data_IF_357905968677
#
_entry.id   IF_357905968677
#
_cell.length_a   1.000
_cell.length_b   1.000
_cell.length_c   1.000
_cell.angle_alpha   90.00
_cell.angle_beta   90.00
_cell.angle_gamma   90.00
#
_symmetry.space_group_name_H-M   'P 1'
#
loop_
_entity.id
_entity.type
_entity.pdbx_description
1 polymer ?
#
# COMPACT_ATOMS: atom_id res chain seq x y z
N UNK A 1 8.07 15.02 -0.07
CA UNK A 1 7.56 14.43 1.20
C UNK A 1 8.19 12.99 1.28
N UNK A 2 9.62 12.82 2.46
CA UNK A 2 10.04 11.57 2.22
C UNK A 2 9.90 10.46 3.14
N UNK A 3 9.85 9.58 1.64
CA UNK A 3 8.62 8.32 2.47
C UNK A 3 9.74 7.18 3.25
N UNK A 4 10.10 7.65 4.06
CA UNK A 4 10.55 7.10 4.91
C UNK A 4 9.78 6.33 5.86
N UNK A 5 8.53 5.89 5.85
CA UNK A 5 7.69 5.05 6.82
C UNK A 5 8.16 3.71 7.17
N UNK A 6 8.38 3.16 5.73
CA UNK A 6 8.64 1.73 5.84
C UNK A 6 9.48 1.20 6.80
N UNK A 7 10.41 2.14 6.31
CA UNK A 7 12.39 1.31 7.07
C UNK A 7 12.09 0.92 8.69
N UNK A 8 11.55 1.70 9.30
CA UNK A 8 11.11 1.75 10.97
C UNK A 8 10.32 0.18 11.44
N UNK A 9 9.20 0.09 10.78
CA UNK A 9 8.17 -1.06 10.87
C UNK A 9 8.86 -2.39 10.14
N UNK A 10 9.78 -2.28 9.32
CA UNK A 10 10.80 -3.03 9.12
C UNK A 10 11.60 -3.93 10.26
N UNK A 11 12.54 -2.16 11.10
CA UNK A 11 13.51 -2.75 11.57
C UNK A 11 12.71 -3.34 13.23
N UNK A 12 11.35 -3.27 13.23
CA UNK A 12 11.05 -3.68 14.45
C UNK A 12 10.92 -5.05 13.64
N UNK A 13 10.13 -5.28 13.16
CA UNK A 13 10.15 -6.93 12.22
C UNK A 13 11.68 -7.64 12.56
N UNK A 14 12.79 -6.70 12.38
CA UNK A 14 14.25 -7.47 12.17
C UNK A 14 14.68 -7.36 13.79
N UNK A 15 14.28 -6.57 14.87
CA UNK A 15 14.03 -6.54 16.03
C UNK A 15 13.81 -7.73 16.95
N UNK A 16 12.66 -7.82 16.20
CA UNK A 16 11.60 -9.23 16.74
C UNK A 16 12.05 -10.48 16.36
N UNK A 17 12.63 -10.61 15.21
CA UNK A 17 13.11 -11.96 15.27
C UNK A 17 14.93 -11.83 15.72
N UNK A 18 15.94 -10.50 15.62
CA UNK A 18 16.60 -10.73 16.65
C UNK A 18 16.61 -11.14 17.95
N UNK A 19 15.26 -10.41 18.69
CA UNK A 19 14.58 -11.27 20.12
C UNK A 19 14.75 -12.59 19.85
N UNK A 20 13.86 -12.84 19.16
CA UNK A 20 13.65 -14.53 19.39
C UNK A 20 14.98 -15.69 19.57
N UNK A 21 15.77 -15.10 18.49
CA UNK A 21 17.12 -15.36 18.19
C UNK A 21 18.21 -15.47 19.46
N UNK A 22 17.89 -14.19 20.09
CA UNK A 22 18.38 -13.82 21.33
C UNK A 22 17.94 -14.99 22.86
N UNK A 23 16.49 -15.14 22.68
CA UNK A 23 16.02 -15.58 23.23
C UNK A 23 16.62 -17.31 23.22
N UNK A 24 16.51 -18.11 21.91
CA UNK A 24 16.93 -18.97 21.81
C UNK A 24 18.79 -18.93 21.77
N UNK A 25 19.26 -17.99 21.95
CA UNK A 25 20.88 -18.05 22.68
C UNK A 25 20.97 -18.42 24.16
N UNK A 26 20.29 -17.75 24.83
CA UNK A 26 20.65 -18.05 26.07
C UNK A 26 20.20 -18.80 26.72
N UNK A 27 19.53 -20.45 26.32
CA UNK A 27 18.67 -21.24 27.18
C UNK A 27 18.80 -22.53 26.53
N UNK A 28 19.42 -23.17 27.29
CA UNK A 28 19.39 -25.10 27.33
C UNK A 28 18.49 -25.26 28.81
N UNK A 29 17.12 -25.47 28.94
CA UNK A 29 16.46 -26.49 29.98
C UNK A 29 15.69 -25.27 30.91
N UNK A 30 14.97 -25.73 31.38
CA UNK A 30 13.90 -25.52 32.28
C UNK A 30 13.75 -23.66 33.06
N UNK A 31 14.99 -23.16 33.42
CA UNK A 31 15.02 -21.62 33.73
C UNK A 31 14.75 -20.77 32.48
N UNK A 32 14.22 -21.21 31.13
CA UNK A 32 14.12 -20.39 30.28
C UNK A 32 12.87 -19.76 29.86
N UNK A 33 11.96 -20.18 30.19
CA UNK A 33 10.64 -19.15 30.37
C UNK A 33 10.46 -17.91 31.22
N UNK A 34 10.74 -17.95 32.41
CA UNK A 34 10.78 -17.05 32.97
C UNK A 34 11.99 -15.88 32.48
N UNK A 35 13.19 -16.26 32.44
CA UNK A 35 14.04 -15.51 32.08
C UNK A 35 14.21 -14.64 30.86
N UNK A 36 13.12 -15.66 29.79
CA UNK A 36 12.64 -15.18 28.48
C UNK A 36 11.93 -13.95 28.36
N UNK A 37 10.87 -14.26 28.99
CA UNK A 37 10.02 -13.49 29.39
C UNK A 37 10.40 -12.03 29.99
N UNK A 38 11.45 -12.60 31.09
CA UNK A 38 12.28 -10.89 31.56
C UNK A 38 12.88 -10.31 30.56
N UNK A 39 13.96 -10.99 29.69
CA UNK A 39 14.66 -10.66 29.03
C UNK A 39 13.90 -9.83 27.85
N UNK A 40 12.81 -10.13 27.00
CA UNK A 40 12.03 -9.58 25.99
C UNK A 40 11.32 -8.54 26.98
N UNK A 41 10.49 -8.53 27.70
CA UNK A 41 10.16 -7.06 28.72
C UNK A 41 11.17 -6.06 28.61
N UNK A 42 12.55 -6.39 28.74
CA UNK A 42 13.50 -5.46 28.89
C UNK A 42 14.25 -4.76 28.05
N UNK A 43 14.05 -5.81 26.67
CA UNK A 43 14.98 -5.64 25.24
C UNK A 43 13.88 -5.19 23.96
N UNK A 44 13.11 -5.59 24.36
CA UNK A 44 11.57 -4.61 23.56
C UNK A 44 11.32 -3.09 23.78
N UNK A 45 10.98 -2.30 22.73
CA UNK A 45 10.39 -1.04 23.30
C UNK A 45 9.24 -1.17 24.09
N UNK A 46 8.89 -0.02 24.15
CA UNK A 46 8.25 0.39 25.26
C UNK A 46 6.25 0.28 24.67
N UNK A 47 7.02 0.53 22.85
CA UNK A 47 5.78 0.41 22.05
C UNK A 47 5.36 -1.27 21.73
N UNK A 48 6.25 -2.22 22.04
CA UNK A 48 5.98 -3.64 21.56
C UNK A 48 5.56 -4.44 22.92
N UNK A 49 4.12 -5.13 22.95
CA UNK A 49 4.22 -6.33 23.64
C UNK A 49 4.12 -7.67 23.27
N UNK A 50 4.46 -8.88 24.29
CA UNK A 50 4.62 -9.94 23.68
C UNK A 50 3.75 -10.56 25.15
N UNK A 51 2.27 -11.42 25.02
CA UNK A 51 1.55 -12.40 25.91
C UNK A 51 2.57 -13.46 26.80
N UNK A 52 2.83 -14.19 25.38
CA UNK A 52 4.02 -15.40 25.97
C UNK A 52 4.77 -15.67 24.75
N UNK A 53 5.32 -16.66 25.37
CA UNK A 53 6.94 -17.66 24.28
C UNK A 53 6.70 -18.78 25.16
N UNK A 54 6.40 -19.82 24.05
CA UNK A 54 6.48 -21.39 24.24
C UNK A 54 7.62 -21.82 23.27
N UNK A 55 8.32 -22.98 23.46
CA UNK A 55 9.15 -23.84 23.07
C UNK A 55 8.49 -25.31 23.36
N UNK A 56 8.61 -25.66 22.02
CA UNK A 56 8.60 -27.12 21.86
C UNK A 56 9.82 -28.20 20.92
N UNK A 57 10.46 -28.38 22.05
CA UNK A 57 12.03 -28.92 22.35
C UNK A 57 11.50 -29.90 21.38
N UNK A 58 10.58 -31.11 21.26
CA UNK A 58 10.23 -32.01 20.42
C UNK A 58 10.27 -31.80 19.07
N UNK A 59 9.75 -30.79 18.54
CA UNK A 59 9.39 -30.55 17.15
C UNK A 59 10.45 -29.25 16.68
N UNK A 60 11.47 -29.22 17.79
CA UNK A 60 12.80 -27.78 17.06
C UNK A 60 11.70 -26.85 16.92
N UNK A 61 10.74 -25.91 17.49
CA UNK A 61 9.74 -25.02 17.86
C UNK A 61 9.93 -23.75 18.54
N UNK A 62 9.80 -22.41 17.80
CA UNK A 62 9.04 -21.61 19.29
C UNK A 62 8.34 -20.75 18.37
N UNK A 63 7.16 -20.27 18.95
CA UNK A 63 5.88 -19.44 18.91
C UNK A 63 6.24 -18.18 20.44
N UNK A 64 5.80 -17.22 19.35
CA UNK A 64 5.46 -16.15 20.24
C UNK A 64 4.21 -15.78 20.39
N UNK A 65 3.28 -15.27 21.49
CA UNK A 65 1.54 -14.96 21.54
C UNK A 65 1.69 -14.31 21.69
N UNK A 66 0.67 -13.03 21.43
CA UNK A 66 0.10 -11.78 21.48
C UNK A 66 0.89 -11.11 21.31
N UNK A 67 1.86 -10.87 20.36
CA UNK A 67 2.76 -9.74 19.60
C UNK A 67 1.95 -8.76 19.16
N UNK A 68 1.89 -7.41 19.79
CA UNK A 68 1.45 -6.53 19.38
C UNK A 68 2.93 -5.18 19.44
N UNK A 69 2.13 -4.08 18.68
CA UNK A 69 2.66 -2.77 17.82
C UNK A 69 1.76 -1.64 18.91
N UNK A 70 1.31 -1.41 19.58
CA UNK A 70 1.24 -0.01 19.99
C UNK A 70 0.81 0.74 19.00
N UNK A 71 -0.18 1.47 19.17
CA UNK A 71 -0.51 2.65 18.06
C UNK A 71 0.46 3.73 18.44
N UNK A 72 0.81 5.36 17.70
CA UNK A 72 0.93 6.03 18.40
C UNK A 72 -0.37 6.91 18.98
N UNK A 73 -0.24 7.93 19.99
CA UNK A 73 -0.93 8.44 20.72
C UNK A 73 -2.23 9.36 19.66
N UNK A 74 -3.16 9.43 20.02
CA UNK A 74 -4.02 10.20 19.14
C UNK A 74 -5.18 9.42 17.65
N UNK A 75 -4.77 7.90 17.64
CA UNK A 75 -5.26 7.23 17.04
C UNK A 75 -6.40 6.79 17.74
N UNK A 76 -7.59 6.24 16.91
CA UNK A 76 -8.65 5.30 17.99
C UNK A 76 -8.63 3.62 18.03
N UNK A 77 -7.73 3.05 17.28
CA UNK A 77 -7.08 1.71 17.54
C UNK A 77 -6.37 1.81 19.14
N UNK A 78 -6.07 0.60 19.55
CA UNK A 78 -4.61 0.67 20.57
C UNK A 78 -3.91 0.22 19.74
N UNK A 79 -3.92 -0.47 18.85
CA UNK A 79 -2.47 -1.37 18.29
C UNK A 79 -2.67 -0.92 16.61
N UNK A 80 -1.34 -0.68 16.30
CA UNK A 80 -0.77 -0.99 14.82
C UNK A 80 -1.20 -2.14 14.01
N UNK A 81 0.06 -3.06 15.15
CA UNK A 81 -0.06 -4.56 14.95
C UNK A 81 -0.56 -4.95 15.34
N UNK A 82 -1.50 -6.63 15.83
CA UNK A 82 -1.60 -7.75 16.41
C UNK A 82 -0.79 -8.73 16.00
N UNK A 83 -0.57 -9.87 16.11
CA UNK A 83 -0.09 -10.91 15.62
C UNK A 83 -0.73 -11.95 16.52
N UNK A 84 -1.59 -12.17 16.42
CA UNK A 84 -1.58 -14.36 17.36
C UNK A 84 -0.58 -14.68 17.72
N UNK A 85 -0.14 -15.55 16.93
CA UNK A 85 0.87 -16.34 16.97
C UNK A 85 2.00 -16.08 15.87
N UNK A 86 3.03 -15.82 16.34
CA UNK A 86 4.75 -15.80 15.58
C UNK A 86 5.32 -17.39 15.87
N UNK A 87 5.37 -18.09 14.86
CA UNK A 87 5.97 -19.28 14.95
C UNK A 87 7.00 -19.90 14.32
N UNK A 88 7.99 -20.28 14.54
CA UNK A 88 9.14 -20.85 13.53
C UNK A 88 9.87 -21.90 14.12
N UNK A 89 10.58 -22.66 12.80
CA UNK A 89 11.50 -23.69 13.69
C UNK A 89 12.70 -23.25 13.95
N UNK A 90 13.62 -24.16 14.29
CA UNK A 90 14.97 -23.88 14.45
C UNK A 90 15.79 -25.11 14.74
N UNK A 91 17.24 -25.04 13.76
CA UNK A 91 17.96 -26.07 13.97
C UNK A 91 19.33 -25.64 14.85
N UNK A 92 19.93 -26.28 15.69
CA UNK A 92 21.27 -25.88 16.04
C UNK A 92 22.25 -26.89 15.29
N UNK A 93 24.02 -26.00 14.64
CA UNK A 93 24.76 -26.91 14.24
C UNK A 93 25.54 -27.62 14.96
N UNK A 94 25.62 -27.77 16.49
CA UNK A 94 26.14 -27.88 17.23
C UNK A 94 25.29 -28.16 18.77
N UNK A 95 26.53 -28.13 19.76
CA UNK A 95 26.08 -28.86 21.21
C UNK A 95 25.91 -27.30 21.19
N UNK A 96 26.22 -26.07 21.40
CA UNK A 96 25.80 -25.21 21.39
C UNK A 96 25.49 -24.00 20.56
N UNK A 97 24.37 -22.87 21.11
CA UNK A 97 23.59 -21.90 20.32
C UNK A 97 24.68 -21.45 19.76
N UNK A 98 25.84 -20.99 19.87
CA UNK A 98 27.32 -19.98 19.43
C UNK A 98 28.03 -21.40 18.56
N UNK A 99 27.48 -22.67 18.13
CA UNK A 99 27.99 -23.17 17.35
C UNK A 99 27.40 -23.19 15.71
N UNK A 100 26.25 -22.27 16.13
CA UNK A 100 25.73 -21.92 15.11
C UNK A 100 23.59 -22.44 15.39
N UNK A 101 22.70 -21.22 14.80
CA UNK A 101 21.59 -21.81 14.62
C UNK A 101 21.18 -21.28 13.56
N UNK A 102 20.10 -22.29 12.73
CA UNK A 102 19.21 -21.71 11.73
C UNK A 102 18.01 -21.86 11.82
N UNK A 103 17.36 -20.75 11.88
CA UNK A 103 15.93 -20.12 11.92
C UNK A 103 14.96 -20.70 10.34
N UNK A 104 14.18 -21.15 10.30
CA UNK A 104 13.17 -21.51 9.21
C UNK A 104 11.80 -21.66 9.38
N UNK A 105 10.95 -21.28 8.49
CA UNK A 105 10.10 -21.34 7.81
C UNK A 105 9.20 -20.65 9.36
N UNK A 106 9.67 -19.63 9.18
CA UNK A 106 8.55 -18.02 10.39
C UNK A 106 7.23 -18.05 9.40
N UNK A 107 6.02 -18.22 10.52
CA UNK A 107 4.63 -17.77 9.73
C UNK A 107 4.46 -16.71 11.12
N UNK A 108 3.51 -15.90 10.52
CA UNK A 108 2.45 -14.99 11.50
C UNK A 108 0.92 -15.57 11.27
N UNK A 109 0.70 -16.24 12.13
CA UNK A 109 -1.02 -16.43 12.02
C UNK A 109 -1.64 -15.06 13.10
N UNK A 110 -2.83 -15.08 12.05
CA UNK A 110 -3.28 -13.75 12.40
C UNK A 110 -3.13 -12.74 12.88
N UNK A 111 -2.23 -12.37 11.76
CA UNK A 111 -1.74 -10.92 12.10
C UNK A 111 -3.08 -10.01 11.73
N UNK A 112 -3.45 -9.05 12.05
CA UNK A 112 -3.95 -8.05 12.38
C UNK A 112 -3.55 -6.47 12.20
N UNK A 113 -3.50 -5.61 11.22
CA UNK A 113 -3.01 -4.83 10.81
C UNK A 113 -3.87 -3.69 10.66
N UNK A 114 -3.92 -2.57 11.67
CA UNK A 114 -4.59 -1.38 11.75
C UNK A 114 -4.44 -0.34 11.13
N UNK A 115 -4.30 0.27 9.90
CA UNK A 115 -3.85 1.69 9.18
C UNK A 115 -5.10 2.56 9.33
N UNK A 116 -4.63 3.65 10.29
CA UNK A 116 -5.99 4.68 10.18
C UNK A 116 -5.87 6.07 9.29
N UNK A 117 -6.22 6.68 8.50
CA UNK A 117 -6.44 8.02 8.49
C UNK A 117 -6.84 9.18 9.16
N UNK A 118 -6.68 10.18 10.26
CA UNK A 118 -7.16 11.05 10.83
C UNK A 118 -7.90 12.08 10.31
N UNK A 119 -8.61 12.70 10.38
CA UNK A 119 -9.62 13.78 9.74
C UNK A 119 -8.58 15.03 9.38
N UNK A 120 -7.62 15.06 10.16
CA UNK A 120 -6.72 15.83 9.14
C UNK A 120 -5.25 15.18 8.68
N UNK A 121 -5.96 14.28 7.90
CA UNK A 121 -5.39 13.58 6.80
C UNK A 121 -3.61 13.26 7.65
N UNK A 122 -3.81 12.68 8.55
CA UNK A 122 -2.33 12.06 9.06
C UNK A 122 -2.77 10.79 9.09
N UNK A 123 -1.23 9.70 8.90
CA UNK A 123 -2.09 8.15 9.07
C UNK A 123 -0.77 7.61 10.11
N UNK A 124 -1.20 6.85 10.73
CA UNK A 124 -0.36 6.80 11.93
C UNK A 124 0.61 5.51 11.59
N UNK A 125 0.90 5.00 10.24
CA UNK A 125 2.36 4.82 9.75
C UNK A 125 3.42 5.70 9.54
N UNK A 126 2.92 6.75 8.83
CA UNK A 126 3.81 8.10 9.38
C UNK A 126 4.57 8.35 10.48
N UNK A 127 3.14 8.85 11.53
CA UNK A 127 4.01 8.59 13.24
C UNK A 127 4.85 8.03 13.84
N UNK A 128 3.85 6.52 13.26
CA UNK A 128 4.59 5.76 14.43
C UNK A 128 6.25 5.72 13.59
N UNK A 129 6.41 5.78 11.96
CA UNK A 129 8.21 6.32 11.60
C UNK A 129 8.77 7.40 12.15
N UNK A 130 7.86 8.43 12.56
CA UNK A 130 9.04 9.37 13.60
C UNK A 130 8.86 8.80 14.86
N UNK A 131 8.12 7.90 15.43
CA UNK A 131 8.88 7.52 16.65
C UNK A 131 9.89 6.84 16.60
N UNK A 132 10.00 5.88 15.58
CA UNK A 132 11.07 5.03 15.21
C UNK A 132 12.58 5.80 15.05
N UNK A 133 12.38 6.73 14.35
CA UNK A 133 13.63 7.81 13.99
C UNK A 133 14.07 8.10 15.37
N UNK A 134 12.68 8.48 15.93
CA UNK A 134 13.53 9.44 17.22
C UNK A 134 14.13 8.64 18.54
N UNK A 135 13.70 7.44 18.19
CA UNK A 135 14.08 6.31 19.16
C UNK A 135 16.00 6.50 18.87
N UNK A 136 16.03 6.16 17.31
CA UNK A 136 17.54 6.25 16.63
C UNK A 136 18.40 7.57 16.76
N UNK A 137 17.91 8.57 17.47
CA UNK A 137 19.20 9.71 17.93
C UNK A 137 19.23 10.61 16.70
N UNK A 138 18.10 10.84 16.02
CA UNK A 138 17.73 11.85 15.07
C UNK A 138 17.35 13.19 15.47
N UNK A 139 18.39 14.46 15.83
CA UNK A 139 17.99 15.75 16.45
C UNK A 139 17.14 16.28 15.47
N UNK A 140 15.81 16.98 15.64
CA UNK A 140 15.31 17.74 14.82
C UNK A 140 15.28 19.01 15.51
N UNK A 141 15.51 20.17 14.48
CA UNK A 141 15.93 21.83 14.93
C UNK A 141 15.04 22.29 15.03
N UNK A 142 14.25 22.62 16.01
CA UNK A 142 13.31 23.52 16.07
C UNK A 142 13.34 24.37 17.83
N UNK A 143 12.62 25.42 18.02
CA UNK A 143 13.34 26.08 19.61
C UNK A 143 11.99 25.76 19.86
N UNK A 144 12.51 25.14 21.18
CA UNK A 144 12.00 24.22 22.15
C UNK A 144 11.79 24.91 23.91
N UNK A 145 11.06 24.86 24.48
CA UNK A 145 10.46 25.45 25.88
C UNK A 145 11.19 24.75 26.67
N UNK A 146 12.03 25.66 27.86
CA UNK A 146 13.06 24.66 28.98
C UNK A 146 13.08 23.97 29.37
N UNK A 147 11.28 23.47 30.06
CA UNK A 147 11.20 21.86 31.11
C UNK A 147 11.16 20.29 30.10
N UNK A 148 11.14 20.92 28.62
CA UNK A 148 11.98 20.14 27.85
C UNK A 148 13.24 19.39 27.52
N UNK A 149 14.28 20.28 27.96
CA UNK A 149 15.17 19.68 27.97
C UNK A 149 15.75 19.21 28.85
N UNK A 150 15.51 18.90 30.26
CA UNK A 150 15.81 17.70 30.93
C UNK A 150 15.13 16.42 30.56
N UNK A 151 13.95 16.30 29.62
CA UNK A 151 13.49 15.34 29.36
C UNK A 151 14.04 14.68 28.00
N UNK A 152 14.61 15.52 27.61
CA UNK A 152 15.17 15.30 26.38
C UNK A 152 17.16 14.72 26.77
N UNK A 153 17.87 15.35 27.58
CA UNK A 153 18.60 14.61 28.27
C UNK A 153 18.63 13.08 28.51
N UNK A 154 17.38 13.24 29.04
CA UNK A 154 17.55 11.61 29.66
C UNK A 154 17.45 10.73 28.38
N UNK A 155 16.12 11.41 27.52
CA UNK A 155 15.81 10.42 26.39
C UNK A 155 16.87 10.20 25.43
N UNK A 156 17.97 11.46 25.55
CA UNK A 156 19.13 11.05 24.58
C UNK A 156 20.20 10.15 25.35
N UNK A 157 19.99 10.11 27.03
CA UNK A 157 20.89 9.01 27.14
C UNK A 157 20.38 7.53 27.34
N UNK A 158 19.32 7.56 27.05
CA UNK A 158 18.35 6.26 26.87
C UNK A 158 18.83 6.07 25.19
N UNK A 159 18.68 6.80 24.35
CA UNK A 159 18.22 6.46 23.05
C UNK A 159 19.91 6.11 22.71
N UNK A 160 21.13 7.07 23.15
CA UNK A 160 22.33 6.25 23.28
C UNK A 160 22.92 5.13 23.73
N UNK A 161 22.07 4.45 24.61
CA UNK A 161 22.69 3.52 25.46
C UNK A 161 21.42 2.57 24.59
N UNK A 162 20.36 2.60 24.01
CA UNK A 162 19.66 1.60 22.86
C UNK A 162 20.64 1.46 21.60
N UNK A 163 21.16 2.59 21.38
CA UNK A 163 22.09 2.40 19.89
C UNK A 163 23.38 1.56 20.47
N UNK A 164 23.73 1.72 21.77
CA UNK A 164 24.76 1.09 21.78
C UNK A 164 24.51 -0.19 22.27
N UNK A 165 23.29 -0.97 22.67
CA UNK A 165 22.27 -1.78 23.42
C UNK A 165 22.51 -2.53 21.63
N UNK A 166 22.03 -1.56 20.77
CA UNK A 166 21.65 -2.72 19.26
C UNK A 166 23.16 -2.54 18.56
N UNK A 167 24.14 -1.97 18.43
CA UNK A 167 25.84 -1.94 18.08
C UNK A 167 26.05 -3.31 19.06
N UNK A 168 26.28 -2.92 20.39
CA UNK A 168 26.38 -4.71 20.75
C UNK A 168 25.67 -5.63 20.90
N UNK A 169 24.29 -5.64 20.01
CA UNK A 169 23.49 -6.79 20.06
C UNK A 169 23.97 -7.78 18.87
N UNK A 170 24.87 -6.97 17.82
CA UNK A 170 25.62 -7.21 16.40
C UNK A 170 26.11 -7.98 16.67
N UNK A 171 26.87 -8.42 18.05
CA UNK A 171 28.21 -9.05 18.17
C UNK A 171 27.60 -10.37 19.52
N UNK A 172 28.58 -11.09 19.78
CA UNK A 172 28.17 -11.78 20.84
C UNK A 172 29.74 -12.51 21.09
N UNK A 173 29.89 -11.77 22.02
CA UNK A 173 31.36 -12.38 22.46
C UNK A 173 32.29 -11.50 21.49
N UNK A 174 33.06 -12.19 20.83
CA UNK A 174 34.19 -12.09 19.40
C UNK A 174 33.25 -12.48 17.83
N UNK A 175 31.81 -12.91 18.33
CA UNK A 175 31.75 -13.22 16.84
C UNK A 175 30.65 -12.51 16.39
N UNK A 176 30.54 -11.74 15.11
CA UNK A 176 29.49 -11.56 14.52
C UNK A 176 27.38 -11.90 15.12
N UNK A 177 26.89 -11.61 15.36
CA UNK A 177 25.20 -12.02 15.34
C UNK A 177 25.13 -13.15 13.81
N UNK A 178 25.41 -12.86 12.46
CA UNK A 178 25.22 -13.19 11.32
C UNK A 178 25.85 -14.83 11.43
N UNK A 179 27.08 -14.47 11.84
CA UNK A 179 27.82 -15.72 11.55
C UNK A 179 27.34 -17.25 12.80
N UNK A 180 26.34 -16.51 13.87
CA UNK A 180 25.64 -17.55 15.02
C UNK A 180 24.61 -17.83 14.31
N UNK A 181 23.62 -16.54 14.34
CA UNK A 181 22.19 -16.58 13.56
C UNK A 181 22.32 -16.61 12.33
N UNK A 182 21.10 -18.01 11.34
CA UNK A 182 20.76 -17.68 10.32
C UNK A 182 19.12 -17.56 10.03
N UNK A 183 19.06 -16.28 9.37
CA UNK A 183 17.94 -15.99 9.56
C UNK A 183 17.15 -16.35 7.79
N UNK A 184 15.78 -16.75 7.64
CA UNK A 184 15.51 -16.78 6.63
C UNK A 184 15.27 -15.59 5.61
N UNK A 185 14.84 -15.25 4.78
CA UNK A 185 14.46 -14.07 4.54
C UNK A 185 13.00 -14.28 3.83
N UNK A 186 12.19 -15.49 4.05
CA UNK A 186 11.06 -15.23 3.54
C UNK A 186 10.02 -15.81 5.13
N UNK A 187 8.59 -15.01 5.41
CA UNK A 187 8.38 -15.12 6.32
C UNK A 187 6.88 -15.45 5.87
N UNK A 188 5.92 -16.48 6.27
CA UNK A 188 4.75 -16.71 6.12
C UNK A 188 3.30 -15.91 6.77
N UNK A 189 2.40 -15.68 6.33
CA UNK A 189 1.29 -15.17 6.65
C UNK A 189 0.19 -15.97 6.60
N UNK A 190 -0.47 -16.46 7.14
CA UNK A 190 -1.78 -16.89 7.63
C UNK A 190 -3.11 -16.38 8.59
N UNK A 191 -4.38 -16.45 7.61
CA UNK A 191 -5.14 -15.86 8.07
C UNK A 191 -5.22 -14.32 8.86
N UNK A 192 -4.09 -13.60 7.81
CA UNK A 192 -4.00 -12.09 7.86
C UNK A 192 -5.31 -10.93 7.87
N UNK A 193 -5.73 -10.33 8.51
CA UNK A 193 -6.36 -9.12 8.19
C UNK A 193 -5.70 -7.49 8.03
N UNK A 194 -6.09 -6.94 7.58
CA UNK A 194 -5.96 -5.52 7.23
C UNK A 194 -7.27 -4.45 7.18
N UNK A 195 -7.22 -3.73 8.33
CA UNK A 195 -8.47 -2.54 8.39
C UNK A 195 -7.80 -1.24 8.48
N UNK A 196 -8.37 -0.67 7.10
CA UNK A 196 -8.00 0.39 6.83
C UNK A 196 -9.34 1.57 7.38
N UNK A 197 -8.87 2.40 8.42
CA UNK A 197 -9.92 3.20 9.13
C UNK A 197 -9.48 4.88 8.42
N UNK A 198 -10.46 5.76 7.29
CA UNK A 198 -10.21 6.83 7.15
C UNK A 198 -11.21 7.74 7.37
N UNK A 199 -10.92 8.32 8.48
CA UNK A 199 -11.61 9.64 9.09
C UNK A 199 -11.88 10.76 8.51
N UNK A 200 -11.00 11.18 7.67
CA UNK A 200 -10.77 11.96 6.60
C UNK A 200 -11.49 11.99 4.98
N UNK A 201 -12.32 11.19 4.89
CA UNK A 201 -13.05 10.11 4.12
C UNK A 201 -14.79 11.49 3.55
N UNK A 202 -14.91 12.12 2.61
CA UNK A 202 -15.45 12.97 2.70
C UNK A 202 -16.81 13.06 3.35
N UNK A 203 -17.43 12.09 3.58
CA UNK A 203 -18.53 11.68 4.18
C UNK A 203 -18.66 11.40 5.73
N UNK A 204 -17.54 11.55 6.03
CA UNK A 204 -17.19 10.72 7.75
C UNK A 204 -16.56 9.55 7.36
N UNK A 205 -16.27 8.67 8.58
CA UNK A 205 -15.33 7.80 8.81
C UNK A 205 -15.83 6.56 7.71
N UNK A 206 -14.88 6.03 7.29
CA UNK A 206 -14.96 5.13 6.35
C UNK A 206 -13.78 3.77 6.35
N UNK A 207 -14.25 2.63 6.44
CA UNK A 207 -13.82 1.80 6.65
C UNK A 207 -13.41 0.40 5.76
N UNK A 208 -12.73 0.32 5.49
CA UNK A 208 -12.34 -1.03 4.34
C UNK A 208 -11.24 -2.01 5.08
N UNK A 209 -12.48 -3.58 4.96
CA UNK A 209 -11.16 -4.74 5.63
C UNK A 209 -11.08 -5.66 4.85
N UNK A 210 -9.71 -6.05 4.74
CA UNK A 210 -9.04 -7.03 3.78
C UNK A 210 -8.73 -8.32 5.20
N UNK A 211 -9.51 -9.37 4.93
CA UNK A 211 -9.98 -11.06 5.64
C UNK A 211 -9.49 -11.89 4.77
N UNK A 212 -8.99 -12.62 5.33
CA UNK A 212 -8.11 -14.16 5.07
C UNK A 212 -6.93 -14.14 4.65
N UNK A 213 -5.77 -13.50 4.77
CA UNK A 213 -5.08 -12.92 3.90
C UNK A 213 -3.84 -14.30 4.23
N UNK A 214 -3.63 -14.48 2.98
CA UNK A 214 -2.50 -15.65 2.70
C UNK A 214 -1.91 -15.48 1.84
N UNK A 215 -0.34 -15.37 2.54
CA UNK A 215 0.82 -14.65 1.41
C UNK A 215 2.28 -15.02 2.32
N UNK A 216 3.24 -14.42 2.07
CA UNK A 216 4.45 -13.89 2.27
C UNK A 216 5.01 -12.20 2.15
N UNK A 217 6.18 -12.51 3.49
CA UNK A 217 7.22 -11.45 3.13
C UNK A 217 8.56 -11.86 2.58
N UNK A 218 8.92 -11.06 2.12
CA UNK A 218 10.26 -10.91 1.92
C UNK A 218 11.55 -10.03 2.18
N UNK A 219 12.28 -10.20 2.98
CA UNK A 219 13.12 -9.03 3.91
C UNK A 219 14.68 -10.03 3.93
N UNK A 220 14.96 -9.12 2.60
CA UNK A 220 16.82 -9.26 2.50
C UNK A 220 17.24 -8.53 3.63
N UNK A 221 18.41 -8.80 3.93
CA UNK A 221 19.31 -8.05 4.83
C UNK A 221 20.78 -8.05 4.40
N UNK A 222 21.40 -7.33 5.02
CA UNK A 222 22.68 -7.13 4.68
C UNK A 222 23.72 -7.97 5.42
N UNK A 223 24.68 -8.81 5.08
CA UNK A 223 25.58 -9.99 6.07
C UNK A 223 25.57 -9.56 7.17
N UNK A 224 25.36 -8.56 8.14
CA UNK A 224 25.60 -8.50 9.23
C UNK A 224 24.15 -7.87 10.35
N UNK A 225 22.99 -8.12 9.22
CA UNK A 225 21.60 -7.76 9.80
C UNK A 225 21.80 -6.16 10.32
N UNK A 226 22.24 -5.69 9.71
CA UNK A 226 22.46 -4.31 10.66
C UNK A 226 21.33 -2.93 9.75
N UNK A 227 20.99 -3.75 8.18
CA UNK A 227 20.54 -3.51 7.16
C UNK A 227 19.65 -3.88 6.22
N UNK A 228 18.58 -3.22 6.36
CA UNK A 228 17.69 -4.18 5.18
C UNK A 228 17.75 -3.64 3.59
N UNK A 229 17.83 -4.70 2.60
CA UNK A 229 18.77 -4.19 1.42
C UNK A 229 16.99 -4.12 0.25
N UNK A 230 16.57 -5.19 0.77
CA UNK A 230 14.86 -5.40 -0.11
C UNK A 230 13.75 -5.63 0.79
N UNK A 231 12.50 -5.28 0.47
CA UNK A 231 11.56 -5.79 1.18
C UNK A 231 10.72 -6.21 -0.25
N UNK A 232 9.84 -7.77 -0.27
CA UNK A 232 8.80 -8.06 -0.98
C UNK A 232 7.91 -9.00 -0.20
N UNK A 233 6.48 -8.52 -1.03
CA UNK A 233 5.47 -9.27 -0.03
C UNK A 233 4.29 -9.55 -1.49
N UNK A 234 4.29 -10.99 -0.91
CA UNK A 234 3.11 -11.31 -2.32
C UNK A 234 1.72 -12.36 -1.13
N UNK A 235 0.86 -12.03 -1.54
CA UNK A 235 -0.29 -12.99 -1.37
C UNK A 235 -1.60 -12.31 -1.89
N UNK A 236 -3.04 -13.10 -1.18
CA UNK A 236 -4.23 -12.39 -1.92
C UNK A 236 -4.96 -12.59 -0.23
N UNK A 237 -6.39 -11.96 -0.70
CA UNK A 237 -7.40 -11.71 0.21
C UNK A 237 -8.34 -11.32 0.04
N UNK A 238 -9.41 -11.27 0.61
CA UNK A 238 -11.00 -10.91 0.56
C UNK A 238 -10.96 -9.22 0.80
N UNK A 239 -11.41 -8.63 0.33
CA UNK A 239 -12.56 -7.31 0.28
C UNK A 239 -13.32 -7.55 1.22
N UNK A 240 -13.70 -6.57 2.51
CA UNK A 240 -14.97 -7.13 3.19
C UNK A 240 -15.67 -7.98 3.64
N UNK A 241 -14.84 -9.29 3.18
CA UNK A 241 -15.36 -10.56 3.87
C UNK A 241 -16.36 -11.16 2.81
N UNK A 242 -16.28 -10.76 1.47
CA UNK A 242 -16.76 -10.99 0.57
C UNK A 242 -15.51 -12.08 -0.29
N UNK A 243 -15.80 -13.57 -0.15
CA UNK A 243 -14.92 -14.20 -0.95
C UNK A 243 -14.52 -13.85 -2.42
N UNK A 244 -15.97 -13.23 -3.34
CA UNK A 244 -15.71 -13.10 -4.25
C UNK A 244 -15.02 -11.88 -4.58
N UNK A 245 -14.80 -10.72 -4.10
CA UNK A 245 -14.24 -9.62 -3.83
C UNK A 245 -12.23 -10.04 -3.97
N UNK A 246 -11.35 -10.56 -4.11
CA UNK A 246 -10.22 -11.09 -4.27
C UNK A 246 -9.63 -9.67 -4.49
N UNK A 247 -8.50 -9.77 -3.66
CA UNK A 247 -7.28 -9.08 -4.31
C UNK A 247 -6.12 -9.54 -4.19
N UNK A 248 -4.96 -9.62 -5.02
CA UNK A 248 -4.17 -10.48 -5.30
C UNK A 248 -2.92 -9.38 -5.43
N UNK A 249 -1.36 -9.46 -4.34
CA UNK A 249 -0.64 -8.37 -5.27
C UNK A 249 0.92 -9.14 -4.62
N UNK A 250 1.71 -8.46 -5.60
CA UNK A 250 3.13 -8.56 -5.56
C UNK A 250 3.58 -7.01 -5.37
N UNK A 251 4.44 -7.01 -4.23
CA UNK A 251 5.06 -5.78 -3.67
C UNK A 251 6.34 -6.03 -3.68
N UNK A 252 7.29 -5.00 -4.29
CA UNK A 252 9.18 -5.22 -4.50
C UNK A 252 9.23 -3.89 -4.18
N UNK A 253 10.39 -3.63 -3.28
CA UNK A 253 10.38 -2.54 -2.23
C UNK A 253 11.77 -2.40 -2.27
N UNK A 254 12.12 -1.22 -2.79
CA UNK A 254 14.35 -0.82 -2.19
C UNK A 254 14.30 0.11 -1.15
N UNK A 255 14.39 0.15 0.54
CA UNK A 255 14.67 0.86 1.01
C UNK A 255 15.62 2.27 0.88
N UNK A 256 16.87 1.70 0.33
CA UNK A 256 17.86 2.15 0.31
C UNK A 256 17.91 3.36 -1.03
N UNK A 257 17.30 3.75 -1.68
CA UNK A 257 17.00 4.63 -2.45
C UNK A 257 16.77 6.17 -1.83
N UNK A 258 17.29 7.21 -2.65
CA UNK A 258 16.50 8.88 -1.79
C UNK A 258 15.55 8.80 -2.21
N UNK A 259 14.92 8.43 -3.18
CA UNK A 259 12.97 8.45 -3.30
C UNK A 259 12.99 6.90 -3.57
N UNK A 260 11.56 7.03 -3.53
CA UNK A 260 10.86 5.67 -3.82
C UNK A 260 11.37 5.12 -4.28
N UNK A 261 11.32 3.52 -4.49
CA UNK A 261 11.89 2.52 -5.70
C UNK A 261 11.07 1.32 -4.87
N UNK A 262 9.78 0.86 -6.12
CA UNK A 262 9.17 0.23 -5.93
C UNK A 262 8.56 -0.10 -6.93
N UNK A 263 7.94 -1.74 -7.19
CA UNK A 263 7.29 -2.72 -8.01
C UNK A 263 6.11 -3.01 -7.07
N UNK A 264 4.73 -2.78 -8.22
CA UNK A 264 3.98 -3.05 -7.34
C UNK A 264 2.78 -4.00 -8.40
N UNK A 265 2.08 -5.01 -8.37
CA UNK A 265 1.41 -5.23 -9.20
C UNK A 265 0.34 -5.86 -8.50
N UNK A 266 -1.42 -5.21 -8.47
CA UNK A 266 -2.49 -5.85 -8.04
C UNK A 266 -3.53 -6.50 -9.20
N UNK A 267 -4.22 -7.48 -8.58
CA UNK A 267 -5.08 -7.61 -9.27
C UNK A 267 -6.35 -8.28 -8.62
N UNK A 268 -7.03 -7.50 -9.26
CA UNK A 268 -8.47 -7.27 -8.65
C UNK A 268 -9.45 -7.67 -9.04
N UNK A 269 -10.32 -8.57 -8.77
CA UNK A 269 -11.36 -9.74 -9.31
C UNK A 269 -13.05 -9.05 -8.28
N UNK A 270 -14.19 -9.11 -8.88
CA UNK A 270 -15.25 -8.81 -8.41
C UNK A 270 -15.60 -7.92 -7.66
N UNK A 271 -14.74 -6.81 -7.21
CA UNK A 271 -15.09 -5.43 -5.87
C UNK A 271 -16.12 -4.70 -6.51
N UNK A 272 -17.15 -4.75 -5.48
CA UNK A 272 -18.19 -3.69 -5.32
C UNK A 272 -17.67 -2.83 -5.29
N UNK A 273 -18.07 -1.69 -6.16
CA UNK A 273 -17.57 -0.13 -6.58
C UNK A 273 -17.94 0.57 -5.42
N UNK A 274 -18.96 0.46 -4.75
CA UNK A 274 -20.01 0.91 -3.87
C UNK A 274 -19.36 1.73 -2.36
N UNK A 275 -18.78 0.37 -2.23
CA UNK A 275 -18.34 1.02 -1.07
C UNK A 275 -17.01 1.48 -0.85
N UNK A 276 -16.29 2.37 -2.68
CA UNK A 276 -15.94 3.35 -2.64
C UNK A 276 -16.13 4.65 -3.24
N UNK A 277 -17.37 4.90 -2.67
CA UNK A 277 -18.48 6.28 -3.49
C UNK A 277 -17.53 7.49 -2.29
N UNK A 278 -17.24 7.40 -1.19
CA UNK A 278 -16.27 8.17 -0.25
C UNK A 278 -15.00 9.03 -1.00
N UNK A 279 -14.54 8.06 -2.34
CA UNK A 279 -13.55 8.46 -2.72
C UNK A 279 -13.67 9.39 -4.29
N UNK A 280 -14.60 8.89 -5.05
CA UNK A 280 -15.13 9.19 -6.56
C UNK A 280 -16.25 10.10 -6.16
N UNK A 281 -17.10 10.35 -5.59
CA UNK A 281 -18.18 11.18 -5.41
C UNK A 281 -18.04 12.59 -5.52
N UNK A 282 -16.56 13.16 -5.32
CA UNK A 282 -16.46 14.78 -5.65
C UNK A 282 -15.84 14.62 -6.80
N UNK A 283 -15.50 13.92 -7.88
CA UNK A 283 -15.16 14.01 -8.78
C UNK A 283 -15.64 13.06 -9.70
N UNK A 284 -16.81 12.65 -9.65
CA UNK A 284 -17.80 11.14 -10.64
C UNK A 284 -18.94 12.42 -10.85
N UNK A 285 -19.56 12.88 -11.75
CA UNK A 285 -21.16 13.05 -12.09
C UNK A 285 -22.05 11.98 -11.82
N UNK A 286 -21.32 10.78 -11.30
CA UNK A 286 -22.41 9.71 -11.58
C UNK A 286 -22.24 9.11 -9.72
N UNK A 287 -23.90 8.44 -9.55
CA UNK A 287 -24.20 7.64 -8.88
C UNK A 287 -23.93 5.97 -8.75
N UNK A 288 -23.12 5.19 -8.85
CA UNK A 288 -23.07 3.52 -9.01
C UNK A 288 -24.47 3.29 -8.00
N UNK A 289 -24.87 2.48 -8.81
CA UNK A 289 -26.08 1.38 -7.82
C UNK A 289 -25.41 0.72 -7.57
N UNK A 290 -25.14 0.10 -8.92
CA UNK A 290 -24.34 -1.16 -9.04
C UNK A 290 -23.58 -1.62 -9.94
N UNK A 291 -22.21 -2.67 -9.80
CA UNK A 291 -21.01 -2.48 -10.18
C UNK A 291 -19.95 -3.28 -10.05
N UNK A 292 -19.27 -3.88 -10.42
CA UNK A 292 -18.09 -4.40 -9.58
C UNK A 292 -16.86 -4.41 -10.95
N UNK A 293 -15.86 -3.96 -10.31
CA UNK A 293 -14.28 -3.53 -10.40
C UNK A 293 -13.68 -5.13 -10.41
N UNK A 294 -13.32 -5.42 -12.00
CA UNK A 294 -12.07 -5.89 -12.16
C UNK A 294 -10.90 -5.92 -12.60
N UNK A 295 -9.67 -5.56 -12.44
CA UNK A 295 -8.24 -5.57 -13.47
C UNK A 295 -7.15 -5.66 -12.83
N UNK A 296 -5.99 -5.55 -13.70
CA UNK A 296 -4.96 -5.48 -12.89
C UNK A 296 -3.88 -3.82 -13.14
N UNK A 297 -3.65 -3.84 -11.93
CA UNK A 297 -3.13 -1.76 -11.83
C UNK A 297 -1.18 -2.52 -11.49
N UNK A 298 -0.55 -1.70 -12.18
CA UNK A 298 0.79 -1.83 -12.12
C UNK A 298 1.64 -0.74 -12.25
N UNK A 299 2.04 -0.10 -10.88
CA UNK A 299 2.82 0.46 -10.95
C UNK A 299 4.24 0.56 -10.39
N UNK A 300 5.31 0.81 -10.95
CA UNK A 300 6.81 1.38 -10.78
C UNK A 300 7.59 2.10 -10.42
N UNK A 301 7.74 2.30 -9.48
CA UNK A 301 8.82 3.81 -8.74
C UNK A 301 9.94 3.44 -9.07
N UNK A 302 10.79 4.26 -9.46
CA UNK A 302 11.98 4.58 -9.77
C UNK A 302 12.42 5.75 -9.39
N UNK A 303 12.87 5.66 -8.17
CA UNK A 303 13.43 7.09 -7.37
C UNK A 303 12.55 8.27 -7.79
N UNK A 304 11.47 7.89 -7.62
CA UNK A 304 10.56 8.65 -7.57
C UNK A 304 9.52 8.97 -8.96
N UNK A 305 10.25 8.69 -9.82
CA UNK A 305 9.29 8.64 -10.92
C UNK A 305 8.51 7.41 -11.16
N UNK A 306 7.13 7.57 -11.28
CA UNK A 306 5.94 6.58 -11.90
C UNK A 306 5.91 6.52 -13.14
N UNK A 307 5.72 5.31 -13.12
CA UNK A 307 5.31 4.08 -14.94
C UNK A 307 4.28 3.65 -14.03
N UNK A 308 3.04 2.90 -14.97
CA UNK A 308 2.00 2.72 -14.73
C UNK A 308 1.74 1.81 -16.15
N UNK A 309 1.09 0.67 -16.11
CA UNK A 309 0.30 0.16 -16.97
C UNK A 309 -1.02 -0.50 -16.07
N UNK A 310 -2.05 0.17 -16.48
CA UNK A 310 -3.44 -0.43 -15.80
C UNK A 310 -4.65 -0.46 -16.53
N UNK A 311 -5.13 -2.02 -16.48
CA UNK A 311 -6.55 -2.09 -17.30
C UNK A 311 -7.92 -2.66 -16.20
N UNK A 312 -8.65 -1.99 -16.28
CA UNK A 312 -9.67 -1.46 -15.67
C UNK A 312 -11.30 -2.57 -16.50
N UNK A 313 -12.08 -3.17 -15.56
CA UNK A 313 -13.16 -3.83 -16.16
C UNK A 313 -14.29 -3.49 -15.34
N UNK A 314 -15.24 -2.79 -15.44
CA UNK A 314 -16.08 -2.43 -14.80
C UNK A 314 -17.75 -3.50 -15.56
N UNK A 315 -18.81 -4.19 -14.50
CA UNK A 315 -18.84 -5.12 -14.99
C UNK A 315 -20.62 -4.82 -14.46
N UNK A 316 -21.32 -5.13 -14.83
CA UNK A 316 -23.06 -5.19 -13.84
C UNK A 316 -23.08 -3.37 -13.67
N UNK A 317 -22.58 -2.79 -14.27
CA UNK A 317 -22.44 -1.45 -13.92
C UNK A 317 -24.05 -0.98 -14.33
N UNK A 318 -24.56 0.07 -13.21
CA UNK A 318 -25.92 0.75 -13.35
C UNK A 318 -25.93 2.19 -12.25
N UNK A 319 -26.15 3.14 -13.06
CA UNK A 319 -25.94 4.34 -12.29
C UNK A 319 -26.83 5.49 -12.65
N UNK A 320 -26.60 6.62 -12.08
CA UNK A 320 -27.57 7.87 -12.26
C UNK A 320 -26.80 9.13 -12.37
N UNK A 321 -27.09 9.95 -13.44
CA UNK A 321 -26.55 11.30 -13.46
C UNK A 321 -26.86 12.17 -11.90
N UNK A 322 -26.21 12.54 -11.20
CA UNK A 322 -26.47 13.66 -10.12
C UNK A 322 -26.62 15.07 -10.61
N UNK A 323 -28.31 15.04 -9.62
CA UNK A 323 -29.07 16.32 -10.26
C UNK A 323 -28.21 17.36 -10.25
N UNK A 324 -27.88 18.29 -11.78
CA UNK A 324 -27.50 19.30 -11.96
C UNK A 324 -26.33 19.11 -13.10
N UNK A 325 -25.66 17.47 -12.94
CA UNK A 325 -24.99 17.19 -13.73
C UNK A 325 -25.19 16.48 -15.50
N UNK A 326 -26.61 16.46 -15.65
CA UNK A 326 -27.20 15.89 -16.64
C UNK A 326 -26.73 16.78 -17.96
N UNK A 327 -26.22 17.56 -18.26
CA UNK A 327 -25.23 18.33 -19.09
C UNK A 327 -23.74 18.66 -19.21
N UNK A 328 -23.66 17.87 -18.24
CA UNK A 328 -22.16 17.94 -18.00
C UNK A 328 -21.00 17.05 -19.01
N UNK A 329 -20.44 17.69 -19.67
CA UNK A 329 -19.90 17.36 -20.74
C UNK A 329 -18.34 16.80 -20.55
N UNK A 330 -17.86 15.70 -20.83
CA UNK A 330 -16.14 15.24 -20.85
C UNK A 330 -16.05 14.78 -22.22
N UNK A 331 -15.33 15.56 -22.14
CA UNK A 331 -14.24 15.73 -24.00
C UNK A 331 -15.87 16.19 -25.22
N UNK A 332 -16.30 16.96 -24.63
CA UNK A 332 -17.78 17.29 -25.87
C UNK A 332 -18.70 16.02 -25.77
N UNK A 333 -18.63 15.17 -24.72
CA UNK A 333 -19.91 14.66 -24.94
C UNK A 333 -20.61 14.19 -23.31
N UNK A 334 -21.64 13.96 -22.75
CA UNK A 334 -22.24 13.50 -22.05
C UNK A 334 -21.85 12.29 -21.48
N UNK A 335 -21.74 12.24 -19.66
CA UNK A 335 -21.34 10.72 -19.41
C UNK A 335 -21.79 9.51 -20.09
N UNK A 336 -23.39 9.71 -19.94
CA UNK A 336 -23.87 8.50 -20.23
C UNK A 336 -23.51 7.82 -22.34
N UNK A 337 -23.25 8.93 -22.89
CA UNK A 337 -22.99 8.75 -24.30
C UNK A 337 -20.96 8.28 -24.31
N UNK A 338 -20.57 8.71 -23.27
CA UNK A 338 -19.43 8.30 -23.21
C UNK A 338 -19.18 7.21 -22.99
N UNK A 339 -19.75 6.50 -21.71
CA UNK A 339 -20.00 5.21 -21.08
C UNK A 339 -20.07 4.14 -22.57
N UNK A 340 -21.26 4.49 -23.62
CA UNK A 340 -21.36 3.84 -25.16
C UNK A 340 -20.04 3.57 -25.22
N UNK A 341 -19.21 4.06 -25.82
CA UNK A 341 -17.85 4.03 -26.39
C UNK A 341 -16.79 2.96 -25.87
N UNK A 342 -16.90 3.30 -24.27
CA UNK A 342 -15.97 1.99 -23.53
C UNK A 342 -16.99 0.98 -23.52
N UNK A 343 -18.04 0.79 -23.63
CA UNK A 343 -18.86 -0.54 -23.34
C UNK A 343 -18.91 -1.57 -24.40
N UNK A 344 -18.49 -2.82 -23.69
CA UNK A 344 -18.27 -3.90 -24.87
C UNK A 344 -19.64 -4.87 -24.92
N UNK A 345 -19.65 -5.68 -26.16
CA UNK A 345 -20.64 -6.59 -26.80
C UNK A 345 -21.68 -7.15 -25.20
N UNK A 346 -20.82 -7.44 -24.53
CA UNK A 346 -20.88 -7.84 -22.48
C UNK A 346 -21.52 -7.21 -21.88
N UNK A 347 -21.70 -5.77 -22.17
CA UNK A 347 -22.13 -4.88 -21.64
C UNK A 347 -21.51 -4.36 -20.47
N UNK A 348 -20.07 -4.89 -20.92
CA UNK A 348 -19.08 -4.59 -19.73
C UNK A 348 -18.01 -3.42 -20.02
N UNK A 349 -17.30 -2.27 -19.58
CA UNK A 349 -16.82 -1.13 -19.50
C UNK A 349 -15.45 -1.32 -19.17
N UNK A 350 -14.59 -1.35 -20.65
CA UNK A 350 -13.46 -1.29 -20.49
C UNK A 350 -12.61 -0.42 -20.73
N UNK A 351 -11.45 0.04 -19.27
CA UNK A 351 -10.59 1.12 -19.83
C UNK A 351 -9.37 0.85 -19.16
N UNK A 352 -8.24 1.66 -19.98
CA UNK A 352 -7.02 0.95 -19.44
C UNK A 352 -6.25 2.59 -19.68
N UNK A 353 -5.22 2.64 -19.22
CA UNK A 353 -4.28 3.85 -18.91
C UNK A 353 -3.25 3.92 -18.48
N UNK A 354 -2.37 4.51 -18.55
CA UNK A 354 -1.01 4.77 -17.98
C UNK A 354 -0.74 6.04 -16.99
N UNK A 355 -0.12 5.98 -15.91
CA UNK A 355 0.74 6.97 -15.56
C UNK A 355 2.43 7.09 -15.23
N UNK A 356 2.44 8.29 -16.35
CA UNK A 356 4.52 8.67 -16.02
C UNK A 356 4.58 9.89 -15.28
N UNK A 357 5.99 9.63 -15.14
CA UNK A 357 6.64 10.98 -14.89
C UNK A 357 6.79 10.99 -12.96
N UNK A 358 7.14 12.02 -12.89
CA UNK A 358 7.96 12.63 -11.45
C UNK A 358 6.11 12.44 -10.90
N UNK A 359 6.00 11.85 -9.52
CA UNK A 359 5.01 11.42 -8.65
C UNK A 359 4.39 12.95 -7.94
N UNK A 360 5.60 14.13 -8.23
CA UNK A 360 4.93 15.14 -7.65
C UNK A 360 3.98 16.13 -8.86
N UNK A 361 4.00 15.23 -9.95
CA UNK A 361 3.24 16.32 -11.13
C UNK A 361 3.16 14.66 -12.09
N UNK A 362 2.67 13.40 -12.26
CA UNK A 362 2.52 12.56 -12.49
C UNK A 362 1.66 13.01 -14.26
N UNK A 363 1.88 12.43 -15.13
CA UNK A 363 1.08 12.75 -16.05
C UNK A 363 0.01 11.33 -16.37
N UNK A 364 -1.33 11.48 -16.83
CA UNK A 364 -1.58 10.17 -17.14
C UNK A 364 -2.05 10.29 -19.28
N UNK A 365 -2.03 9.23 -19.64
CA UNK A 365 -2.60 8.44 -20.54
C UNK A 365 -3.21 7.04 -21.28
N UNK A 366 -4.07 7.47 -21.73
CA UNK A 366 -5.17 6.40 -22.53
C UNK A 366 -4.34 5.47 -23.49
N UNK A 367 -4.17 4.11 -22.90
CA UNK A 367 -3.83 3.06 -23.32
C UNK A 367 -4.50 3.01 -24.70
N UNK A 368 -3.86 1.23 -25.40
CA UNK A 368 -5.03 1.47 -26.53
C UNK A 368 -6.61 1.19 -26.56
N UNK A 369 -6.68 0.23 -25.72
CA UNK A 369 -8.62 0.27 -25.66
C UNK A 369 -9.25 1.47 -25.50
N UNK A 370 -9.02 2.28 -24.54
CA UNK A 370 -9.21 3.60 -24.13
C UNK A 370 -9.47 4.87 -25.50
N UNK A 371 -8.00 4.37 -26.43
CA UNK A 371 -7.70 5.55 -27.58
C UNK A 371 -8.56 4.82 -28.64
N UNK A 372 -9.00 3.52 -29.02
CA UNK A 372 -9.48 3.15 -29.67
C UNK A 372 -11.37 3.92 -29.50
N UNK A 373 -11.92 3.44 -28.37
CA UNK A 373 -13.04 4.09 -28.43
C UNK A 373 -13.36 5.53 -28.38
N UNK A 374 -12.02 6.38 -27.98
CA UNK A 374 -12.21 7.43 -27.76
C UNK A 374 -11.92 8.01 -29.28
N UNK A 375 -11.72 7.54 -30.56
CA UNK A 375 -11.40 7.71 -31.38
C UNK A 375 -12.61 6.72 -32.45
N UNK A 376 -13.09 5.93 -31.99
CA UNK A 376 -14.84 5.87 -32.51
C UNK A 376 -15.14 7.27 -31.71
N UNK A 377 -15.79 7.15 -31.07
CA UNK A 377 -16.38 8.39 -30.65
C UNK A 377 -16.27 9.69 -31.38
N UNK A 378 -14.85 10.12 -31.54
CA UNK A 378 -14.40 11.57 -32.54
C UNK A 378 -14.85 10.63 -33.86
N UNK A 379 -14.99 9.68 -34.54
CA UNK A 379 -15.76 9.67 -36.18
C UNK A 379 -17.00 9.54 -35.87
N UNK A 380 -17.69 8.97 -34.94
CA UNK A 380 -19.58 9.34 -34.97
C UNK A 380 -19.28 10.90 -34.74
N UNK A 381 -18.93 11.86 -33.90
CA UNK A 381 -19.42 13.10 -34.01
C UNK A 381 -18.74 13.89 -35.30
N UNK A 382 -18.05 13.43 -35.90
CA UNK A 382 -17.00 14.34 -37.09
C UNK A 382 -18.27 13.64 -38.20
N UNK A 383 -18.86 12.57 -38.13
CA UNK A 383 -19.84 11.54 -39.23
C UNK A 383 -21.35 12.60 -38.76
N UNK A 384 -21.64 12.82 -37.63
CA UNK A 384 -23.06 13.57 -37.15
C UNK A 384 -22.64 15.08 -37.78
N UNK A 385 -21.74 15.69 -37.42
CA UNK A 385 -21.30 16.75 -37.93
C UNK A 385 -21.51 17.26 -39.23
N UNK A 386 -21.11 16.53 -40.16
CA UNK A 386 -21.30 16.27 -41.93
C UNK A 386 -22.41 16.26 -42.18
N UNK A 387 -23.09 15.23 -41.32
CA UNK A 387 -24.64 15.01 -41.71
C UNK A 387 -25.42 15.95 -41.81
N UNK A 388 -25.35 17.33 -40.33
CA UNK A 388 -26.02 18.11 -40.19
C UNK A 388 -25.85 18.94 -41.07
N UNK A 389 -24.33 19.34 -41.40
CA UNK A 389 -23.94 20.26 -42.84
C UNK A 389 -24.51 19.87 -43.69
N UNK A 390 -24.81 18.61 -44.10
CA UNK A 390 -25.57 18.53 -45.59
C UNK A 390 -26.75 18.68 -45.60
N UNK A 391 -27.68 18.41 -43.79
CA UNK A 391 -29.14 18.94 -44.16
C UNK A 391 -29.32 20.44 -44.13
N UNK A 392 -28.23 21.14 -43.85
CA UNK A 392 -28.76 22.41 -43.11
C UNK A 392 -28.43 23.50 -44.91
N UNK A 393 -27.76 22.66 -45.87
CA UNK A 393 -27.26 23.03 -47.40
C UNK A 393 -28.62 22.77 -48.29
N UNK A 394 -29.43 22.07 -47.65
CA UNK A 394 -30.51 22.06 -48.43
C UNK A 394 -32.15 23.22 -48.27
N UNK A 395 -31.70 24.07 -47.08
CA UNK A 395 -32.91 25.05 -47.10
C UNK A 395 -31.97 26.72 -46.74
N UNK A 396 -32.53 27.55 -47.53
CA UNK A 396 -32.34 28.81 -48.05
C UNK A 396 -30.79 29.48 -48.51
N UNK A 397 -31.10 30.22 -49.74
CA UNK A 397 -30.14 30.47 -50.57
C UNK A 397 -29.29 31.42 -50.04
N UNK A 398 -28.40 31.70 -49.12
CA UNK A 398 -27.17 32.70 -48.58
C UNK A 398 -25.96 31.64 -49.12
N UNK A 399 -25.45 32.19 -50.11
CA UNK A 399 -24.08 31.82 -50.45
C UNK A 399 -23.11 30.75 -49.33
N UNK A 400 -22.76 29.96 -50.29
CA UNK A 400 -23.10 28.12 -49.07
C UNK A 400 -21.48 28.36 -49.48
N UNK A 401 -20.59 28.15 -47.77
CA UNK A 401 -19.14 27.81 -47.63
C UNK A 401 -19.29 26.43 -48.46
N UNK A 402 -18.63 25.76 -49.49
CA UNK A 402 -18.41 24.89 -50.12
C UNK A 402 -18.45 23.67 -49.49
N UNK A 403 -18.89 22.66 -49.88
CA UNK A 403 -19.13 21.68 -48.98
C UNK A 403 -18.19 20.80 -48.20
N UNK A 404 -16.94 21.47 -49.08
CA UNK A 404 -15.14 20.76 -48.70
C UNK A 404 -15.03 22.22 -47.37
N UNK A 405 -15.27 23.39 -47.40
CA UNK A 405 -14.87 24.27 -46.33
C UNK A 405 -16.09 24.12 -45.22
N UNK A 406 -17.18 23.33 -45.57
CA UNK A 406 -17.68 23.13 -43.95
C UNK A 406 -17.59 22.05 -43.53
N UNK A 407 -17.33 20.77 -44.49
CA UNK A 407 -16.12 19.82 -43.79
C UNK A 407 -15.05 20.00 -43.17
N UNK A 408 -14.39 20.41 -43.73
CA UNK A 408 -13.08 21.04 -43.33
C UNK A 408 -13.44 21.69 -41.41
N UNK A 409 -14.37 23.10 -41.57
CA UNK A 409 -14.28 23.20 -40.44
C UNK A 409 -14.90 22.42 -38.85
N UNK A 410 -15.79 21.59 -39.43
CA UNK A 410 -16.56 20.45 -38.94
C UNK A 410 -15.31 19.70 -38.29
N UNK A 411 -14.59 19.23 -38.92
CA UNK A 411 -13.27 18.53 -38.53
C UNK A 411 -12.31 19.21 -37.76
N UNK A 412 -12.44 20.62 -37.95
CA UNK A 412 -11.54 21.35 -37.48
C UNK A 412 -11.92 21.72 -35.72
N UNK A 413 -13.05 21.70 -35.95
CA UNK A 413 -14.03 22.29 -34.25
C UNK A 413 -14.12 21.20 -33.68
N UNK A 414 -14.57 19.83 -34.35
CA UNK A 414 -14.29 18.25 -33.59
C UNK A 414 -12.63 18.09 -33.44
N UNK A 415 -11.68 17.82 -33.54
CA UNK A 415 -10.58 18.08 -33.32
C UNK A 415 -9.95 19.62 -32.21
N UNK A 416 -10.41 20.70 -32.38
CA UNK A 416 -10.67 21.26 -31.59
C UNK A 416 -11.48 20.72 -30.11
N UNK A 417 -12.23 20.09 -29.89
CA UNK A 417 -13.07 19.97 -28.79
C UNK A 417 -12.37 18.69 -28.31
N UNK A 418 -11.61 17.63 -29.14
CA UNK A 418 -11.37 16.57 -28.47
C UNK A 418 -9.67 16.84 -27.90
N UNK A 419 -8.90 18.07 -28.39
CA UNK A 419 -7.67 18.28 -27.78
C UNK A 419 -7.32 20.01 -26.97
N UNK A 420 -8.87 20.02 -26.54
CA UNK A 420 -8.74 20.91 -25.83
C UNK A 420 -8.36 20.58 -24.56
N UNK A 421 -7.00 21.14 -24.12
CA UNK A 421 -6.46 20.81 -22.37
C UNK A 421 -7.60 21.79 -21.29
N UNK A 422 -8.53 20.38 -20.88
CA UNK A 422 -9.13 21.18 -19.70
C UNK A 422 -7.89 21.77 -18.48
N UNK A 423 -8.28 23.04 -18.60
CA UNK A 423 -7.23 23.76 -17.51
C UNK A 423 -7.72 23.41 -16.21
#
# INVERSE_FOLDING_TARGET
MKSNAFKPALIVVSILIVAIVAVLFFYRISILKYTAETIIRNVLPDYVRVDAISFDLSLSRVSLKGFRIVNPAGFSSEYLLEIGEVSCRYKMKGKSVLDGLEIFDPVFKRPVFYIERRADGRLNLNEMSSVLQKGQGGASSGPMPPTVKAAREEAKAKGAAAGRAAGQAAMVGNKKLSDIVKLPEVYGIKNGKIVFSDFAAPRGPHKLVFYDIEGSITVKLNDTYTKVLRVGSAGDGYLNGHKSEIVRWTIDFNPNTPKLTMSNKFEVSGVDIRPFEPYYDRYSPLIFRSGTFSGTLVFDFDNGNIGSTNEVRLSGLSFIVKPGAENQQFWGSTVPDLARYFTTASGDILFDFKIKGDMAKPQFYFGPISKQALTLMAVDKISAALGAAAKGASGDGSSPLTKEEAQAKAIADAVKLLFKKTK
#
